data_IF_827757852994
#
_entry.id   IF_827757852994
#
_cell.length_a   1.000
_cell.length_b   1.000
_cell.length_c   1.000
_cell.angle_alpha   90.00
_cell.angle_beta   90.00
_cell.angle_gamma   90.00
#
_symmetry.space_group_name_H-M   'P 1'
#
loop_
_entity.id
_entity.type
_entity.pdbx_description
1 polymer ?
#
# COMPACT_ATOMS: atom_id res chain seq x y z
N UNK A 1 -9.39 3.90 -19.71
CA UNK A 1 -8.58 3.31 -20.42
C UNK A 1 -9.98 2.04 -20.53
N UNK A 2 -11.19 2.63 -21.14
CA UNK A 2 -12.08 1.28 -21.60
C UNK A 2 -11.66 0.70 -23.00
N UNK A 3 -10.72 0.97 -23.39
CA UNK A 3 -10.62 0.42 -25.22
C UNK A 3 -9.66 -0.84 -24.88
N UNK A 4 -8.24 -0.89 -23.87
CA UNK A 4 -7.45 -2.01 -24.12
C UNK A 4 -8.28 -3.38 -24.31
N UNK A 5 -9.21 -3.54 -22.95
CA UNK A 5 -9.94 -4.77 -23.25
C UNK A 5 -10.76 -5.52 -24.45
N UNK A 6 -11.53 -4.42 -25.10
CA UNK A 6 -12.26 -4.89 -26.63
C UNK A 6 -10.86 -4.66 -27.54
N UNK A 7 -9.71 -3.79 -27.73
CA UNK A 7 -8.77 -4.86 -28.17
C UNK A 7 -8.16 -5.85 -28.32
N UNK A 8 -7.97 -6.35 -26.80
CA UNK A 8 -7.77 -7.71 -26.65
C UNK A 8 -8.43 -8.71 -27.58
N UNK A 9 -9.58 -8.29 -27.58
CA UNK A 9 -11.17 -9.40 -27.96
C UNK A 9 -11.04 -9.42 -29.68
N UNK A 10 -10.56 -8.04 -30.05
CA UNK A 10 -10.21 -7.54 -31.40
C UNK A 10 -8.77 -8.72 -32.06
N UNK A 11 -8.19 -9.11 -31.29
CA UNK A 11 -7.02 -9.62 -31.47
C UNK A 11 -5.73 -9.18 -31.59
N UNK A 12 -5.72 -8.22 -30.73
CA UNK A 12 -4.37 -6.51 -30.66
C UNK A 12 -3.21 -7.77 -29.47
N UNK A 13 -2.39 -8.36 -29.61
CA UNK A 13 -0.94 -8.87 -28.99
C UNK A 13 -0.17 -8.21 -28.41
N UNK A 14 -0.34 -6.58 -28.20
CA UNK A 14 0.77 -5.93 -28.19
C UNK A 14 0.41 -4.64 -27.56
N UNK A 15 0.49 -3.49 -26.97
CA UNK A 15 0.28 -2.46 -26.65
C UNK A 15 1.25 -1.57 -25.92
N UNK A 16 0.73 -0.36 -26.82
CA UNK A 16 1.95 1.16 -26.83
C UNK A 16 0.52 1.84 -25.48
N UNK A 17 1.02 1.62 -23.99
CA UNK A 17 0.48 2.73 -23.31
C UNK A 17 0.98 4.29 -23.31
N UNK A 18 0.25 5.37 -23.61
CA UNK A 18 1.21 6.80 -23.16
C UNK A 18 0.40 7.15 -22.41
N UNK A 19 -0.38 8.24 -23.08
CA UNK A 19 -0.49 9.56 -21.61
C UNK A 19 -1.37 9.16 -20.46
N UNK A 20 -2.08 7.62 -20.53
CA UNK A 20 -3.35 7.61 -19.63
C UNK A 20 -2.33 7.03 -18.51
N UNK A 21 -1.40 6.94 -18.46
CA UNK A 21 0.14 6.64 -17.35
C UNK A 21 0.67 7.65 -17.02
N UNK A 22 1.39 7.70 -17.99
CA UNK A 22 2.83 9.02 -17.29
C UNK A 22 1.86 9.91 -16.81
N UNK A 23 0.76 10.52 -17.40
CA UNK A 23 -0.26 12.07 -17.10
C UNK A 23 -1.27 11.06 -16.10
N UNK A 24 -0.92 10.09 -15.53
CA UNK A 24 -2.23 9.56 -14.39
C UNK A 24 -2.59 10.93 -13.83
N UNK A 25 -3.82 10.65 -12.79
CA UNK A 25 -4.43 11.62 -12.25
C UNK A 25 -3.12 11.42 -10.75
N UNK A 26 -2.55 12.46 -10.03
CA UNK A 26 -1.70 12.20 -8.80
C UNK A 26 -2.38 12.12 -7.24
N UNK A 27 -1.86 11.25 -7.06
CA UNK A 27 -2.52 11.06 -5.73
C UNK A 27 -2.11 12.12 -4.36
N UNK A 28 -3.26 12.81 -3.89
CA UNK A 28 -3.12 13.76 -2.85
C UNK A 28 -2.73 13.38 -1.68
N UNK A 29 -1.30 13.06 -1.35
CA UNK A 29 -0.74 13.04 -0.02
C UNK A 29 -0.55 13.76 0.71
N UNK A 30 -1.11 14.15 2.05
CA UNK A 30 -0.74 14.63 3.36
C UNK A 30 0.24 14.08 4.09
N UNK A 31 0.77 15.22 5.04
CA UNK A 31 1.60 14.89 6.11
C UNK A 31 1.24 15.71 7.00
N UNK A 32 1.03 15.22 8.43
CA UNK A 32 0.91 15.51 9.46
C UNK A 32 1.62 15.40 10.49
N UNK A 33 2.01 15.92 11.71
CA UNK A 33 2.83 15.37 13.31
C UNK A 33 1.41 14.81 13.61
N UNK A 34 1.56 13.66 14.10
CA UNK A 34 0.59 12.77 14.77
C UNK A 34 1.15 12.44 16.18
N UNK A 35 2.25 12.74 16.45
CA UNK A 35 3.18 12.54 17.88
C UNK A 35 4.02 13.43 17.65
N UNK A 36 4.00 14.37 19.36
CA UNK A 36 4.84 15.08 20.13
C UNK A 36 5.46 14.67 21.35
N UNK A 37 6.30 14.19 21.50
CA UNK A 37 7.12 14.03 22.96
C UNK A 37 6.80 12.36 23.41
N UNK A 38 6.39 11.55 22.66
CA UNK A 38 5.11 10.21 22.66
C UNK A 38 3.89 10.60 23.18
N UNK A 39 3.54 11.68 22.56
CA UNK A 39 2.01 11.93 23.28
C UNK A 39 1.53 12.06 22.13
N UNK A 40 0.39 11.22 21.97
CA UNK A 40 -0.41 11.21 20.76
C UNK A 40 -0.99 12.36 20.59
N UNK A 41 -0.94 13.61 19.35
CA UNK A 41 -1.24 14.71 19.34
C UNK A 41 -1.69 15.24 17.75
N UNK A 42 -2.54 15.71 17.23
CA UNK A 42 -2.73 15.95 15.67
C UNK A 42 -3.23 16.64 15.75
N UNK A 43 -3.82 17.69 14.46
CA UNK A 43 -4.68 18.42 14.59
C UNK A 43 -5.98 18.36 13.98
N UNK A 44 -7.03 18.89 14.10
CA UNK A 44 -8.38 18.68 13.55
C UNK A 44 -8.33 18.09 12.50
N UNK A 45 -9.13 16.70 12.46
CA UNK A 45 -9.58 15.97 11.24
C UNK A 45 -8.59 15.00 10.75
N UNK A 46 -7.18 14.55 11.60
CA UNK A 46 -6.36 14.34 11.63
C UNK A 46 -5.93 12.67 12.64
N UNK A 47 -5.50 11.44 12.84
CA UNK A 47 -6.24 10.97 13.67
C UNK A 47 -4.86 10.74 14.25
N UNK A 48 -4.65 11.34 15.87
CA UNK A 48 -3.36 11.46 16.69
C UNK A 48 -2.26 9.76 16.73
N UNK A 49 -1.64 9.72 17.36
CA UNK A 49 -0.87 8.50 17.85
C UNK A 49 0.34 7.82 17.02
N UNK A 50 1.49 7.16 16.97
CA UNK A 50 1.91 6.48 15.88
C UNK A 50 1.35 5.32 15.88
N UNK A 51 0.99 4.58 14.45
CA UNK A 51 0.88 3.94 14.35
C UNK A 51 1.38 2.19 13.23
N UNK A 52 0.74 1.26 13.58
CA UNK A 52 1.04 0.64 12.75
C UNK A 52 0.16 -0.25 11.72
N UNK A 53 0.37 -0.22 10.48
CA UNK A 53 -0.81 -1.39 9.51
C UNK A 53 -0.25 -2.73 9.55
N UNK A 54 -1.18 -3.33 9.28
CA UNK A 54 -1.20 -4.98 9.71
C UNK A 54 -2.42 -5.23 8.08
N UNK A 55 -1.42 -6.47 7.65
CA UNK A 55 -2.44 -6.61 6.13
C UNK A 55 -2.50 -8.34 6.08
N UNK A 56 -3.43 -8.91 5.91
CA UNK A 56 -4.21 -9.78 5.54
C UNK A 56 -3.64 -10.61 4.05
N UNK A 57 -2.63 -11.00 3.97
CA UNK A 57 -1.94 -11.24 2.02
C UNK A 57 -3.05 -12.07 1.56
N UNK A 58 -4.13 -12.51 1.87
CA UNK A 58 -4.89 -13.30 1.54
C UNK A 58 -6.28 -12.87 1.39
N UNK A 59 -6.67 -12.03 1.90
CA UNK A 59 -7.74 -11.07 1.57
C UNK A 59 -7.48 -9.55 1.15
N UNK A 60 -6.22 -9.15 1.24
CA UNK A 60 -5.36 -8.41 1.40
C UNK A 60 -6.36 -6.63 1.72
N UNK A 61 -6.80 -7.08 2.86
CA UNK A 61 -7.37 -6.33 3.98
C UNK A 61 -6.81 -5.73 5.07
N UNK A 62 -6.89 -4.60 5.21
CA UNK A 62 -5.89 -3.52 6.09
C UNK A 62 -6.62 -3.37 7.67
N UNK A 63 -5.33 -3.04 8.46
CA UNK A 63 -6.11 -2.94 9.78
C UNK A 63 -5.25 -2.14 10.04
N UNK A 64 -5.72 -0.65 11.10
CA UNK A 64 -4.60 0.44 11.49
C UNK A 64 -4.90 -0.07 12.78
N UNK A 65 -3.69 0.01 13.34
CA UNK A 65 -3.64 0.02 15.38
C UNK A 65 -2.54 0.98 15.64
N UNK A 66 -2.46 1.35 16.99
CA UNK A 66 -1.51 2.08 17.58
C UNK A 66 -0.08 1.05 17.62
N UNK A 67 0.79 1.73 17.74
CA UNK A 67 2.19 0.83 18.00
C UNK A 67 2.38 0.01 19.40
N UNK A 68 2.41 -0.76 19.49
CA UNK A 68 2.44 -1.81 20.80
C UNK A 68 1.22 -2.13 20.71
N UNK A 69 0.03 -1.93 20.35
CA UNK A 69 -1.41 -3.08 20.20
C UNK A 69 -0.97 -3.77 19.68
N UNK A 70 -1.74 -5.29 20.03
CA UNK A 70 -1.84 -6.80 19.88
C UNK A 70 -2.02 -6.57 18.09
N UNK A 71 -1.31 -7.76 17.48
CA UNK A 71 -1.66 -8.03 16.27
C UNK A 71 -2.58 -8.91 15.90
N UNK A 72 -3.40 -7.80 14.99
CA UNK A 72 -5.54 -8.67 14.78
C UNK A 72 -5.20 -9.57 13.99
N UNK A 73 -6.04 -10.19 13.90
CA UNK A 73 -6.65 -11.15 13.03
C UNK A 73 -7.60 -11.02 12.32
N UNK A 74 -7.17 -11.36 10.60
CA UNK A 74 -8.12 -10.94 9.52
C UNK A 74 -9.42 -11.12 9.74
N UNK A 75 -10.18 -10.44 9.72
CA UNK A 75 -12.07 -10.91 10.02
C UNK A 75 -12.89 -11.29 9.13
N UNK A 76 -12.02 -11.59 7.94
CA UNK A 76 -12.47 -12.43 6.67
C UNK A 76 -12.38 -13.57 6.84
N UNK A 77 -11.10 -14.11 6.82
CA UNK A 77 -10.61 -15.26 6.98
C UNK A 77 -10.24 -16.18 8.40
N UNK A 78 -9.91 -15.21 9.36
CA UNK A 78 -9.23 -15.72 10.47
C UNK A 78 -8.27 -15.90 10.57
N UNK A 79 -6.99 -15.59 9.41
CA UNK A 79 -5.92 -16.01 9.17
C UNK A 79 -5.58 -14.86 10.13
N UNK A 80 -3.76 -14.78 9.94
CA UNK A 80 -2.89 -13.93 10.74
C UNK A 80 -2.36 -12.56 9.68
N UNK A 81 -2.29 -11.90 10.18
CA UNK A 81 -1.74 -10.61 9.59
C UNK A 81 -0.03 -10.08 9.47
N UNK A 82 0.73 -9.38 8.84
CA UNK A 82 1.61 -9.33 8.77
C UNK A 82 1.57 -7.82 8.59
N UNK A 83 2.45 -6.96 9.48
CA UNK A 83 3.04 -5.64 9.90
C UNK A 83 3.76 -5.15 8.26
N UNK A 84 2.96 -3.90 7.67
CA UNK A 84 3.09 -3.33 6.37
C UNK A 84 4.30 -2.04 6.71
N UNK A 85 3.95 -1.35 7.87
CA UNK A 85 5.22 -0.36 8.02
C UNK A 85 6.39 -0.88 7.87
N UNK A 86 7.32 -0.60 7.73
CA UNK A 86 8.75 -1.55 7.92
C UNK A 86 9.65 0.10 8.01
N UNK A 87 10.70 -0.15 8.91
CA UNK A 87 11.68 1.03 8.77
C UNK A 87 12.97 0.89 7.41
N UNK A 88 12.82 1.48 6.96
CA UNK A 88 13.41 1.79 5.72
C UNK A 88 14.87 2.46 6.03
N UNK A 89 14.61 3.32 7.04
CA UNK A 89 15.92 4.26 7.40
C UNK A 89 16.02 4.28 8.75
N UNK A 90 17.38 4.26 9.15
CA UNK A 90 17.70 4.72 10.28
C UNK A 90 18.71 5.68 10.67
N UNK A 91 18.92 6.98 11.28
CA UNK A 91 19.77 7.82 11.49
C UNK A 91 20.60 8.03 10.54
N UNK A 92 19.61 8.61 9.34
CA UNK A 92 20.32 8.95 7.83
C UNK A 92 20.77 7.74 7.04
N UNK A 93 20.63 6.45 7.74
CA UNK A 93 21.50 5.57 6.49
C UNK A 93 20.10 4.64 6.55
N UNK A 94 20.20 4.26 5.16
CA UNK A 94 19.34 3.40 4.15
C UNK A 94 19.52 1.83 4.92
N UNK A 95 18.27 1.23 5.47
CA UNK A 95 18.66 0.09 6.08
C UNK A 95 18.04 -1.25 4.73
N UNK A 96 17.19 -1.14 3.87
CA UNK A 96 16.45 -1.55 3.00
C UNK A 96 16.63 -0.97 1.45
N UNK A 97 17.13 -1.98 0.68
CA UNK A 97 17.36 -1.49 -0.89
C UNK A 97 16.29 -3.00 -1.29
N UNK A 98 15.55 -2.20 -2.36
CA UNK A 98 14.73 -3.36 -3.20
C UNK A 98 14.79 -3.03 -5.22
N UNK A 99 15.21 -3.98 -5.70
CA UNK A 99 15.32 -4.28 -6.52
C UNK A 99 13.64 -3.50 -7.72
N UNK A 100 13.93 -3.08 -8.43
CA UNK A 100 12.55 -2.92 -9.43
C UNK A 100 12.15 -3.77 -9.95
N UNK A 101 12.59 -4.77 -9.96
CA UNK A 101 11.87 -6.42 -10.74
C UNK A 101 11.70 -7.43 -9.39
N UNK A 102 12.12 -6.62 -8.01
CA UNK A 102 11.41 -7.66 -6.74
C UNK A 102 9.84 -6.95 -6.12
N UNK A 103 9.83 -5.55 -6.50
CA UNK A 103 8.65 -4.87 -6.83
C UNK A 103 7.91 -5.28 -7.66
N UNK A 104 8.09 -5.13 -8.71
CA UNK A 104 7.22 -5.40 -9.90
C UNK A 104 6.27 -6.82 -9.75
N UNK A 105 7.41 -7.70 -9.35
CA UNK A 105 6.96 -9.06 -9.06
C UNK A 105 5.65 -9.08 -7.66
N UNK A 106 6.11 -8.54 -6.85
CA UNK A 106 5.12 -8.24 -5.78
C UNK A 106 4.05 -7.92 -5.84
N UNK A 107 3.73 -6.54 -6.75
CA UNK A 107 2.71 -6.28 -7.53
C UNK A 107 1.75 -6.72 -8.16
N UNK A 108 2.70 -7.40 -9.12
CA UNK A 108 1.65 -8.10 -10.09
C UNK A 108 1.23 -9.78 -8.46
N UNK A 109 1.93 -10.33 -8.46
CA UNK A 109 1.13 -11.04 -7.38
C UNK A 109 0.02 -10.37 -6.51
N UNK A 110 -0.09 -9.19 -6.40
CA UNK A 110 -1.52 -8.81 -5.44
C UNK A 110 -2.49 -8.12 -6.52
N UNK A 111 -2.14 -7.55 -7.62
CA UNK A 111 -3.27 -7.85 -8.55
C UNK A 111 -3.71 -8.64 -9.24
N UNK A 112 -3.55 -10.31 -8.77
CA UNK A 112 -3.90 -11.58 -8.84
C UNK A 112 -5.22 -11.38 -8.01
N UNK A 113 -4.56 -10.87 -6.93
CA UNK A 113 -6.07 -11.23 -6.00
C UNK A 113 -6.98 -9.90 -5.62
N UNK A 114 -7.48 -8.98 -6.32
CA UNK A 114 -7.83 -7.99 -7.04
C UNK A 114 -8.76 -7.93 -7.91
N UNK A 115 -10.21 -8.02 -7.44
CA UNK A 115 -11.55 -7.95 -8.42
C UNK A 115 -11.32 -6.59 -9.18
N UNK A 116 -11.05 -6.57 -10.23
CA UNK A 116 -11.03 -4.83 -11.53
C UNK A 116 -12.37 -4.88 -11.86
#
# INVERSE_FOLDING_TARGET
>A
TKSTPSLVEAGADGFGVGTSISNAPTIDFAMDIVCVEDKPIAKRGKLSGRKQVWRCEKCLVDYVRLIGEEEPRCRFCGGETVPMLRKYMDNGRVLISEGVEDIRRRTLSQLEKVQV
#
